data_IF_343356227016
#
_entry.id   IF_343356227016
#
_cell.length_a   1.000
_cell.length_b   1.000
_cell.length_c   1.000
_cell.angle_alpha   90.00
_cell.angle_beta   90.00
_cell.angle_gamma   90.00
#
_symmetry.space_group_name_H-M   'P 1'
#
loop_
_entity.id
_entity.type
_entity.pdbx_description
1 polymer ?
#
# COMPACT_ATOMS: atom_id res chain seq x y z
N UNK A 1 9.20 6.24 8.16
CA UNK A 1 10.29 7.02 7.23
C UNK A 1 10.64 8.40 6.95
N UNK A 2 11.53 9.33 7.07
CA UNK A 2 12.31 10.31 6.95
C UNK A 2 11.91 10.97 5.73
N UNK A 3 10.43 11.34 5.48
CA UNK A 3 9.95 11.96 3.70
C UNK A 3 10.94 13.44 3.37
N UNK A 4 11.92 14.02 4.47
CA UNK A 4 12.80 14.47 4.09
C UNK A 4 14.32 14.40 3.63
N UNK A 5 14.45 13.19 3.82
CA UNK A 5 15.69 12.78 3.56
C UNK A 5 16.11 12.47 2.29
N UNK A 6 16.97 13.08 1.41
CA UNK A 6 17.13 12.92 0.08
C UNK A 6 17.90 11.92 -0.69
N UNK A 7 18.73 11.30 0.51
CA UNK A 7 19.41 10.15 -0.09
C UNK A 7 18.53 8.70 0.72
N UNK A 8 17.54 8.36 -0.62
CA UNK A 8 16.68 7.04 -0.62
C UNK A 8 17.50 6.38 -0.21
N UNK A 9 18.09 5.44 -0.85
CA UNK A 9 19.29 4.12 -0.32
C UNK A 9 19.69 4.33 1.13
N UNK A 10 20.36 5.70 1.69
CA UNK A 10 20.73 5.47 3.02
C UNK A 10 19.01 5.66 4.37
N UNK A 11 17.95 6.41 3.34
CA UNK A 11 16.26 6.34 4.15
C UNK A 11 15.81 5.12 4.31
N UNK A 12 16.30 4.11 3.04
CA UNK A 12 15.25 2.86 3.27
C UNK A 12 15.90 1.95 3.72
N UNK A 13 17.18 2.11 4.21
CA UNK A 13 18.37 1.23 4.82
C UNK A 13 17.51 1.43 6.32
N UNK A 14 17.81 2.72 6.36
CA UNK A 14 17.60 3.24 8.18
C UNK A 14 16.20 2.66 8.73
N UNK A 15 15.05 2.70 7.44
CA UNK A 15 13.77 2.22 8.10
C UNK A 15 13.60 1.08 8.49
N UNK A 16 14.35 -0.20 7.53
CA UNK A 16 14.54 -1.19 6.82
C UNK A 16 15.02 -1.52 8.65
N UNK A 17 16.30 -1.27 8.89
CA UNK A 17 17.00 -1.32 10.12
C UNK A 17 16.42 -1.08 11.40
N UNK A 18 15.57 0.09 11.83
CA UNK A 18 14.53 0.62 12.42
C UNK A 18 13.54 -0.71 12.98
N UNK A 19 12.68 -1.28 11.70
CA UNK A 19 11.43 -2.08 11.52
C UNK A 19 12.32 -2.78 12.69
N UNK A 20 13.23 -3.60 11.80
CA UNK A 20 13.83 -4.81 12.36
C UNK A 20 14.33 -4.84 13.99
N UNK A 21 14.80 -3.48 14.32
CA UNK A 21 15.17 -3.16 15.43
C UNK A 21 14.41 -3.48 16.73
N UNK A 22 12.93 -3.02 16.27
CA UNK A 22 12.19 -3.03 16.61
C UNK A 22 11.49 -4.27 17.22
N UNK A 23 12.20 -5.52 16.46
CA UNK A 23 11.15 -7.12 16.44
C UNK A 23 10.03 -6.58 15.19
N UNK A 24 10.14 -6.29 14.51
CA UNK A 24 9.25 -6.01 13.27
C UNK A 24 7.67 -5.20 13.48
N UNK A 25 6.76 -5.83 12.85
CA UNK A 25 5.90 -4.97 12.82
C UNK A 25 4.20 -5.95 13.40
N UNK A 26 3.72 -5.71 14.26
CA UNK A 26 2.89 -6.18 15.08
C UNK A 26 1.87 -6.14 14.84
N UNK A 27 0.81 -4.92 13.75
CA UNK A 27 -0.27 -4.97 13.53
C UNK A 27 0.60 -3.66 12.30
N UNK A 28 -0.09 -3.84 10.84
CA UNK A 28 -0.08 -3.08 9.67
C UNK A 28 -1.06 -2.63 9.04
N UNK A 29 -1.51 -1.81 9.49
CA UNK A 29 -3.15 -0.67 9.32
C UNK A 29 -2.67 -0.47 7.59
N UNK A 30 -3.56 -0.93 6.45
CA UNK A 30 -3.42 -0.58 5.06
C UNK A 30 -4.64 -0.27 4.36
N UNK A 31 -4.96 0.44 4.11
CA UNK A 31 -5.67 1.29 2.65
C UNK A 31 -5.68 0.07 1.61
N UNK A 32 -6.60 0.41 0.15
CA UNK A 32 -6.60 -0.19 -0.92
C UNK A 32 -6.88 0.89 -1.74
N UNK A 33 -6.10 1.29 -2.79
CA UNK A 33 -5.93 1.91 -3.73
C UNK A 33 -6.90 1.15 -5.36
N UNK A 34 -7.96 2.41 -5.81
CA UNK A 34 -8.58 1.82 -6.92
C UNK A 34 -8.46 0.95 -7.79
N UNK A 35 -6.74 0.70 -8.03
CA UNK A 35 -5.84 -0.29 -8.86
C UNK A 35 -5.51 -1.45 -8.03
N UNK A 36 -5.72 -1.90 -6.68
CA UNK A 36 -5.26 -2.22 -5.86
C UNK A 36 -3.82 -2.25 -5.52
N UNK A 37 -3.55 -1.28 -5.29
CA UNK A 37 -2.11 -0.70 -4.90
C UNK A 37 -2.40 -0.63 -3.09
N UNK A 38 -1.26 -0.83 -2.50
CA UNK A 38 -1.08 -0.89 -0.90
C UNK A 38 0.17 -0.33 -0.75
N UNK A 39 0.10 0.80 0.54
CA UNK A 39 1.05 1.52 0.24
C UNK A 39 1.21 2.85 -0.58
N UNK A 40 2.85 2.63 -1.21
CA UNK A 40 2.68 2.90 -2.57
C UNK A 40 3.14 2.12 -3.77
N UNK A 41 3.22 0.56 -3.35
CA UNK A 41 3.07 -0.47 -4.14
C UNK A 41 2.05 -0.45 -5.00
N UNK A 42 2.58 0.22 -6.60
CA UNK A 42 1.47 0.33 -7.55
C UNK A 42 2.14 -1.12 -8.31
N UNK A 43 0.20 -1.32 -9.44
CA UNK A 43 0.81 -2.55 -10.08
C UNK A 43 1.92 -2.24 -11.28
N UNK A 44 2.29 -3.65 -11.22
CA UNK A 44 3.81 -3.63 -11.65
C UNK A 44 3.91 -5.40 -12.26
N UNK A 45 5.10 -6.18 -12.81
CA UNK A 45 5.36 -6.73 -13.24
C UNK A 45 5.95 -7.96 -12.20
N UNK A 46 6.49 -7.44 -10.87
CA UNK A 46 6.77 -8.16 -9.90
C UNK A 46 6.28 -7.23 -9.03
N UNK A 47 6.51 -7.82 -7.44
CA UNK A 47 6.49 -7.40 -5.94
C UNK A 47 7.51 -6.88 -5.55
N UNK A 48 7.67 -5.44 -5.45
CA UNK A 48 8.82 -4.61 -4.85
C UNK A 48 9.09 -5.29 -3.33
N UNK A 49 9.74 -5.70 -2.82
CA UNK A 49 9.91 -6.25 -1.77
C UNK A 49 10.25 -6.03 -0.77
N UNK A 50 11.60 -4.71 -0.65
CA UNK A 50 11.68 -3.81 0.39
C UNK A 50 11.26 -2.60 0.56
N UNK A 51 11.71 -1.59 1.40
CA UNK A 51 11.24 -0.37 1.80
C UNK A 51 12.37 0.15 0.53
N UNK A 52 11.71 1.18 -0.44
CA UNK A 52 11.82 1.89 -1.42
C UNK A 52 11.20 3.19 -1.54
N UNK A 53 12.20 4.00 -2.58
CA UNK A 53 11.73 5.33 -3.15
C UNK A 53 10.90 5.22 -4.33
N UNK A 54 9.51 5.24 -4.00
CA UNK A 54 8.53 5.41 -5.94
C UNK A 54 8.45 6.83 -6.23
N UNK A 55 8.52 6.64 -7.79
CA UNK A 55 8.43 7.80 -8.42
C UNK A 55 6.23 7.87 -8.18
N UNK A 56 5.74 8.87 -7.59
CA UNK A 56 4.31 8.63 -7.69
C UNK A 56 3.60 9.07 -8.99
N UNK A 57 2.45 8.44 -9.15
CA UNK A 57 1.80 8.29 -10.76
C UNK A 57 0.87 9.78 -10.77
N UNK A 58 1.21 10.47 -12.01
CA UNK A 58 -0.27 11.70 -11.59
C UNK A 58 -1.47 11.31 -11.15
N UNK A 59 -1.87 9.94 -11.42
CA UNK A 59 -3.28 9.74 -10.57
C UNK A 59 -3.04 10.16 -9.29
N UNK A 60 -1.81 9.38 -8.35
CA UNK A 60 -1.45 9.63 -7.28
C UNK A 60 -1.60 10.98 -6.73
N UNK A 61 -0.52 11.73 -7.46
CA UNK A 61 -0.37 13.48 -7.44
C UNK A 61 -1.64 13.53 -7.02
N UNK A 62 -2.89 13.67 -8.32
CA UNK A 62 -3.37 14.41 -8.22
C UNK A 62 -4.65 14.25 -7.52
N UNK A 63 -4.92 13.33 -6.62
CA UNK A 63 -5.88 12.48 -5.66
C UNK A 63 -5.23 12.94 -4.18
N UNK A 64 -4.14 13.28 -4.38
CA UNK A 64 -3.40 13.94 -3.16
C UNK A 64 -3.52 15.68 -3.12
N UNK A 65 -3.61 16.24 -4.27
CA UNK A 65 -3.51 17.72 -4.21
C UNK A 65 -4.32 18.16 -3.04
N UNK A 66 -5.83 17.97 -3.00
CA UNK A 66 -6.56 18.20 -2.27
C UNK A 66 -6.10 18.74 -0.94
N UNK A 67 -4.97 17.79 -0.22
CA UNK A 67 -4.01 18.48 0.93
C UNK A 67 -2.97 19.37 0.95
N UNK A 68 -2.95 19.93 -0.16
CA UNK A 68 -1.66 21.10 -1.15
C UNK A 68 -2.31 22.54 -1.10
N UNK A 69 -1.83 23.52 -1.32
CA UNK A 69 -2.53 24.44 -1.41
C UNK A 69 -2.16 24.54 -2.92
N UNK A 70 -1.03 23.92 -3.85
CA UNK A 70 -0.99 23.92 -5.24
C UNK A 70 -0.76 22.72 -5.36
N UNK A 71 -1.00 22.17 -6.79
CA UNK A 71 -0.48 21.17 -7.36
C UNK A 71 0.98 20.84 -7.85
N UNK A 72 1.45 21.87 -7.46
CA UNK A 72 3.03 21.77 -7.85
C UNK A 72 3.79 21.85 -6.56
N UNK A 73 3.08 21.48 -5.16
CA UNK A 73 3.67 21.24 -3.52
C UNK A 73 3.10 20.18 -3.19
N UNK A 74 2.99 19.00 -4.44
CA UNK A 74 2.65 18.10 -4.22
C UNK A 74 4.01 16.93 -4.41
N UNK A 75 4.66 16.22 -3.46
CA UNK A 75 5.81 15.58 -3.79
C UNK A 75 5.60 14.57 -4.63
N UNK A 76 6.69 14.43 -5.53
CA UNK A 76 6.82 13.54 -6.60
C UNK A 76 7.05 12.04 -6.20
N UNK A 77 7.85 12.06 -5.35
CA UNK A 77 7.94 10.92 -4.38
C UNK A 77 8.01 10.78 -2.97
N UNK A 78 7.29 9.33 -2.79
CA UNK A 78 7.21 8.92 -1.57
C UNK A 78 8.39 7.70 -0.76
N UNK A 79 8.41 7.40 -0.05
CA UNK A 79 8.98 6.17 0.90
C UNK A 79 8.32 5.24 0.98
N UNK A 80 7.92 4.20 0.51
CA UNK A 80 6.84 3.13 0.60
C UNK A 80 7.92 1.83 1.45
N UNK A 81 6.66 1.20 1.83
CA UNK A 81 7.47 -0.35 2.73
C UNK A 81 7.10 -0.91 1.38
N UNK A 82 8.15 -2.17 1.27
CA UNK A 82 7.29 -3.04 -0.12
C UNK A 82 6.55 -4.04 0.62
N UNK A 83 6.39 -4.97 -0.61
CA UNK A 83 5.07 -6.10 -0.57
C UNK A 83 6.12 -7.07 1.05
N UNK A 84 7.20 -7.47 0.76
CA UNK A 84 7.85 -8.37 2.08
C UNK A 84 7.73 -7.66 2.73
N UNK A 85 7.88 -6.53 3.03
CA UNK A 85 7.94 -5.88 4.41
C UNK A 85 6.74 -5.73 5.07
N UNK A 86 5.50 -5.40 4.48
CA UNK A 86 4.04 -5.61 4.65
C UNK A 86 3.52 -6.94 5.11
N UNK A 87 3.92 -7.93 4.22
CA UNK A 87 3.62 -9.30 4.67
C UNK A 87 4.49 -10.23 5.47
N UNK A 88 5.56 -9.43 6.37
CA UNK A 88 6.29 -9.57 7.24
C UNK A 88 5.34 -8.98 8.92
N UNK A 89 4.23 -8.33 8.65
CA UNK A 89 3.63 -8.22 10.11
C UNK A 89 3.29 -9.19 10.32
N UNK A 90 2.73 -9.30 11.78
CA UNK A 90 2.27 -10.64 12.08
C UNK A 90 0.61 -10.27 12.49
N UNK A 91 -0.14 -9.12 12.10
CA UNK A 91 -1.78 -8.67 11.29
C UNK A 91 -1.54 -7.98 10.88
N UNK A 92 -2.05 -8.09 9.57
CA UNK A 92 -2.68 -7.02 8.40
C UNK A 92 -4.27 -6.34 8.91
N UNK A 93 -4.52 -5.36 8.97
CA UNK A 93 -5.80 -4.71 8.84
C UNK A 93 -6.05 -3.75 7.73
N UNK A 94 -7.02 -4.43 6.90
CA UNK A 94 -7.29 -3.48 5.64
C UNK A 94 -8.68 -2.82 6.31
N UNK A 95 -8.40 -1.39 5.31
CA UNK A 95 -9.72 -0.99 5.35
C UNK A 95 -10.03 -0.26 3.94
N UNK A 96 -11.70 -0.81 3.63
CA UNK A 96 -12.04 -0.30 2.32
C UNK A 96 -13.48 0.30 2.17
N UNK A 97 -13.77 1.68 2.13
CA UNK A 97 -15.01 1.99 2.03
C UNK A 97 -15.27 2.65 0.84
N UNK A 98 -17.18 2.83 0.53
CA UNK A 98 -17.63 3.15 -0.56
C UNK A 98 -17.59 2.35 -2.29
N UNK A 99 -18.66 2.19 -3.05
CA UNK A 99 -18.85 1.14 -4.18
C UNK A 99 -18.03 1.42 -4.90
N UNK A 100 -16.89 3.09 -5.05
CA UNK A 100 -15.76 2.89 -6.03
C UNK A 100 -14.68 1.86 -5.58
N UNK A 101 -14.68 1.38 -4.45
CA UNK A 101 -13.92 0.46 -4.13
C UNK A 101 -14.41 -1.59 -4.35
N UNK A 102 -15.55 -1.25 -4.34
CA UNK A 102 -16.49 -2.83 -4.92
C UNK A 102 -15.49 -3.61 -5.63
N UNK A 103 -15.02 -3.34 -7.00
CA UNK A 103 -14.30 -4.32 -8.04
C UNK A 103 -12.64 -4.42 -7.41
N UNK A 104 -12.54 -3.58 -7.16
CA UNK A 104 -10.56 -3.70 -6.42
C UNK A 104 -10.85 -5.33 -5.53
N UNK A 105 -11.77 -4.50 -4.35
CA UNK A 105 -11.72 -5.64 -3.26
C UNK A 105 -12.41 -6.77 -3.82
N UNK A 106 -13.14 -7.08 -4.53
CA UNK A 106 -13.36 -8.22 -5.04
C UNK A 106 -11.98 -8.70 -5.97
N UNK A 107 -11.52 -7.95 -6.53
CA UNK A 107 -10.29 -8.53 -7.23
C UNK A 107 -9.48 -8.96 -6.22
N UNK A 108 -8.72 -7.94 -5.15
CA UNK A 108 -7.43 -8.14 -4.35
C UNK A 108 -7.92 -9.66 -3.03
N UNK A 109 -9.10 -9.80 -3.22
CA UNK A 109 -9.24 -10.99 -2.11
C UNK A 109 -9.87 -12.44 -2.59
N UNK A 110 -10.53 -12.18 -3.86
CA UNK A 110 -11.53 -13.30 -4.33
C UNK A 110 -10.85 -13.35 -5.92
N UNK A 111 -10.00 -12.95 -6.22
CA UNK A 111 -9.32 -12.76 -7.44
C UNK A 111 -8.07 -13.40 -7.95
N UNK A 112 -7.51 -13.27 -8.82
CA UNK A 112 -6.19 -14.32 -8.86
C UNK A 112 -4.89 -13.13 -7.95
N UNK A 113 -4.05 -13.60 -7.85
CA UNK A 113 -2.90 -13.30 -6.76
C UNK A 113 -2.05 -12.82 -8.30
N UNK A 114 -1.43 -11.36 -8.15
CA UNK A 114 -0.96 -11.47 -9.09
C UNK A 114 -0.37 -9.59 -8.94
N UNK A 115 1.00 -9.38 -9.51
CA UNK A 115 1.45 -7.91 -8.72
C UNK A 115 0.75 -6.87 -9.92
N UNK A 116 -0.06 -7.06 -10.48
CA UNK A 116 -0.71 -6.32 -11.42
C UNK A 116 -2.45 -5.85 -10.37
N UNK A 117 -2.46 -6.35 -9.22
CA UNK A 117 -3.10 -6.15 -8.36
C UNK A 117 -2.41 -6.61 -6.84
N UNK A 118 -1.38 -5.62 -6.56
CA UNK A 118 -0.68 -5.56 -5.67
C UNK A 118 -1.68 -6.36 -4.23
N UNK A 119 -2.58 -5.51 -3.87
CA UNK A 119 -3.53 -6.18 -2.49
C UNK A 119 -3.98 -7.34 -2.81
N UNK A 120 -3.35 -8.02 -3.55
CA UNK A 120 -4.19 -9.58 -4.30
C UNK A 120 -2.78 -10.69 -3.26
N UNK A 121 -1.94 -10.13 -2.95
CA UNK A 121 -0.82 -10.93 -2.71
C UNK A 121 -1.29 -11.29 -0.75
N UNK A 122 -1.97 -10.31 -0.37
CA UNK A 122 -2.57 -10.63 1.13
C UNK A 122 -3.26 -11.94 1.28
N UNK A 123 -4.01 -12.20 0.20
CA UNK A 123 -4.63 -13.38 0.28
C UNK A 123 -3.55 -14.37 0.91
N UNK A 124 -2.42 -14.56 0.56
CA UNK A 124 -1.59 -15.44 1.09
C UNK A 124 -0.67 -14.87 2.90
N UNK A 125 -1.07 -14.30 3.24
CA UNK A 125 -0.75 -13.77 4.58
C UNK A 125 -1.51 -14.55 5.74
N UNK A 126 -0.98 -15.32 6.67
CA UNK A 126 -1.58 -15.66 7.69
C UNK A 126 -2.48 -15.17 8.59
N UNK A 127 -2.91 -13.51 8.89
CA UNK A 127 -3.70 -13.08 10.02
C UNK A 127 -4.08 -12.34 9.26
N UNK A 128 -4.95 -11.53 8.06
CA UNK A 128 -5.39 -10.53 7.47
C UNK A 128 -7.14 -10.36 8.14
N UNK A 129 -7.66 -8.88 8.13
CA UNK A 129 -8.61 -9.06 8.74
C UNK A 129 -9.26 -7.58 7.32
N UNK A 130 -10.40 -8.13 6.62
CA UNK A 130 -10.41 -7.13 5.81
C UNK A 130 -11.87 -6.36 6.51
N UNK A 131 -12.12 -4.63 6.73
CA UNK A 131 -13.02 -4.14 6.94
C UNK A 131 -13.43 -3.35 6.17
N UNK A 132 -14.39 -3.48 6.08
CA UNK A 132 -15.64 -2.95 4.87
C UNK A 132 -16.92 -2.53 4.86
N UNK A 133 -17.13 -1.86 4.22
CA UNK A 133 -19.19 -1.27 4.34
C UNK A 133 -19.05 -2.13 2.80
N UNK A 134 -20.85 -2.12 3.40
CA UNK A 134 -21.87 -3.19 2.22
C UNK A 134 -21.50 -2.18 1.06
N UNK A 135 -21.35 -1.33 0.67
CA UNK A 135 -20.94 -0.63 -0.72
C UNK A 135 -19.48 -1.04 -1.64
N UNK A 136 -18.71 -0.95 -0.31
CA UNK A 136 -17.39 -1.84 -0.74
C UNK A 136 -17.64 -3.24 -1.20
N UNK A 137 -18.39 -3.91 -0.50
CA UNK A 137 -18.36 -5.61 -0.34
C UNK A 137 -19.84 -6.11 -1.57
N UNK A 138 -20.45 -4.75 -2.27
CA UNK A 138 -21.49 -4.95 -3.08
C UNK A 138 -21.24 -5.39 -4.49
N UNK A 139 -19.29 -5.82 -4.70
CA UNK A 139 -19.23 -7.58 -5.91
C UNK A 139 -18.94 -8.29 -5.31
N UNK A 140 -19.01 -8.91 -4.16
CA UNK A 140 -19.07 -10.13 -3.69
C UNK A 140 -20.22 -10.99 -3.62
N UNK A 141 -21.28 -10.06 -3.18
CA UNK A 141 -22.30 -10.90 -2.63
C UNK A 141 -23.58 -10.63 -3.93
#
# INVERSE_FOLDING_TARGET
PNGMEQDSEKECNRYSELIKSLGGIDLQLLGIGHNGHIGFNEPSDSFEKQVHCVDLTESTIEANKRFFESAEDVPRQAYTMGIKTIMQAKKILVIASGEDKAQIVKEAFFGHITPYVPASVLQLHNDVTLVADEAALSKIY
#
